data_IF_784368481676
#
_entry.id   IF_784368481676
#
_cell.length_a   1.000
_cell.length_b   1.000
_cell.length_c   1.000
_cell.angle_alpha   90.00
_cell.angle_beta   90.00
_cell.angle_gamma   90.00
#
_symmetry.space_group_name_H-M   'P 1'
#
loop_
_entity.id
_entity.type
_entity.pdbx_description
1 polymer ?
#
# COMPACT_ATOMS: atom_id res chain seq x y z
N UNK A 1 34.70 12.39 29.86
CA UNK A 1 34.53 13.64 29.29
C UNK A 1 33.36 12.79 28.44
N UNK A 2 32.41 12.85 29.22
CA UNK A 2 30.58 12.07 28.39
C UNK A 2 30.52 13.20 27.46
N UNK A 3 30.69 13.02 25.71
CA UNK A 3 30.05 14.10 25.01
C UNK A 3 28.72 14.50 25.23
N UNK A 4 27.99 15.19 25.70
CA UNK A 4 26.97 15.78 25.64
C UNK A 4 26.79 16.10 23.55
N UNK A 5 25.63 15.21 23.89
CA UNK A 5 24.72 14.68 22.47
C UNK A 5 23.94 15.64 22.16
N UNK A 6 24.07 17.13 21.91
CA UNK A 6 23.20 17.91 21.06
C UNK A 6 21.75 17.82 21.46
N UNK A 7 20.83 18.36 22.56
CA UNK A 7 20.05 17.81 22.84
C UNK A 7 18.99 18.59 22.10
N UNK A 8 19.37 19.49 21.29
CA UNK A 8 18.43 20.60 19.98
C UNK A 8 17.77 19.49 18.80
N UNK A 9 18.62 18.90 18.68
CA UNK A 9 18.04 17.59 17.50
C UNK A 9 17.45 16.92 17.74
N UNK A 10 17.27 15.91 18.90
CA UNK A 10 16.13 15.18 19.72
C UNK A 10 14.79 15.95 19.35
N UNK A 11 14.57 16.70 19.96
CA UNK A 11 13.00 17.15 20.54
C UNK A 11 12.48 17.15 18.89
N UNK A 12 12.70 17.82 17.98
CA UNK A 12 12.29 17.55 16.44
C UNK A 12 11.84 16.02 16.35
N UNK A 13 12.72 15.77 16.25
CA UNK A 13 12.40 14.08 16.02
C UNK A 13 11.68 13.54 16.32
N UNK A 14 11.77 13.65 18.18
CA UNK A 14 10.88 12.88 19.27
C UNK A 14 9.20 13.40 18.44
N UNK A 15 9.24 14.26 18.21
CA UNK A 15 7.80 15.45 17.99
C UNK A 15 7.72 14.86 16.74
N UNK A 16 7.85 14.77 15.45
CA UNK A 16 7.79 13.88 14.27
C UNK A 16 7.48 12.71 14.39
N UNK A 17 8.33 11.56 15.11
CA UNK A 17 7.76 10.42 15.61
C UNK A 17 6.67 10.56 16.04
N UNK A 18 6.00 11.14 16.65
CA UNK A 18 4.62 10.91 17.69
C UNK A 18 4.01 11.26 16.67
N UNK A 19 3.71 12.52 15.46
CA UNK A 19 2.85 12.60 14.82
C UNK A 19 2.37 11.68 13.35
N UNK A 20 3.89 11.34 13.49
CA UNK A 20 3.50 9.63 12.70
C UNK A 20 3.30 8.31 12.80
N UNK A 21 3.36 8.45 14.52
CA UNK A 21 2.76 7.28 15.45
C UNK A 21 0.98 7.50 15.75
N UNK A 22 0.51 8.85 15.64
CA UNK A 22 -0.76 8.92 16.09
C UNK A 22 -1.65 9.12 14.53
N UNK A 23 -0.53 8.91 13.53
CA UNK A 23 -1.30 9.07 11.89
C UNK A 23 -1.31 6.95 11.80
N UNK A 24 -0.96 6.67 12.48
CA UNK A 24 -0.77 5.28 11.95
C UNK A 24 -1.88 4.96 11.71
N UNK A 25 -2.70 4.61 12.94
CA UNK A 25 -4.62 4.43 13.08
C UNK A 25 -5.61 4.52 11.68
N UNK A 26 -4.60 5.42 11.26
CA UNK A 26 -5.55 6.23 9.96
C UNK A 26 -5.63 5.26 8.79
N UNK A 27 -4.62 4.92 8.82
CA UNK A 27 -3.66 3.76 7.73
C UNK A 27 -4.00 2.35 7.51
N UNK A 28 -4.41 1.83 8.80
CA UNK A 28 -4.53 0.54 9.22
C UNK A 28 -5.70 0.14 8.46
N UNK A 29 -5.86 -1.37 7.91
CA UNK A 29 -7.06 -1.87 7.18
C UNK A 29 -7.83 -2.39 7.92
N UNK A 30 -9.01 -2.24 8.00
CA UNK A 30 -9.83 -2.50 8.65
C UNK A 30 -9.98 -4.21 9.08
N UNK A 31 -9.41 -4.75 10.00
CA UNK A 31 -9.38 -5.78 10.20
C UNK A 31 -10.63 -7.13 9.88
N UNK A 32 -12.27 -6.30 10.52
CA UNK A 32 -13.16 -7.37 10.02
C UNK A 32 -13.78 -7.46 8.69
N UNK A 33 -12.92 -6.70 7.56
CA UNK A 33 -13.26 -7.07 6.48
C UNK A 33 -12.34 -7.85 6.10
N UNK A 34 -10.79 -7.89 6.01
CA UNK A 34 -9.89 -9.09 5.85
C UNK A 34 -10.19 -10.61 6.49
N UNK A 35 -10.83 -10.70 7.15
CA UNK A 35 -11.44 -11.70 7.90
C UNK A 35 -12.87 -12.93 6.89
N UNK A 36 -13.01 -11.79 6.06
CA UNK A 36 -14.02 -12.11 4.83
C UNK A 36 -13.76 -12.97 4.06
N UNK A 37 -12.09 -12.35 3.41
CA UNK A 37 -11.26 -12.53 2.44
C UNK A 37 -10.80 -13.83 2.50
N UNK A 38 -10.28 -13.96 3.89
CA UNK A 38 -9.39 -14.94 5.43
C UNK A 38 -10.26 -16.31 4.75
N UNK A 39 -11.90 -15.67 5.13
CA UNK A 39 -12.96 -17.34 5.76
C UNK A 39 -13.42 -17.65 4.45
N UNK A 40 -12.82 -16.87 3.16
CA UNK A 40 -14.03 -17.27 2.08
C UNK A 40 -13.56 -18.33 0.99
N UNK A 41 -14.05 -19.02 0.62
CA UNK A 41 -14.24 -20.22 -0.38
C UNK A 41 -14.00 -20.02 -1.25
N UNK A 42 -12.86 -20.79 -2.06
CA UNK A 42 -12.00 -20.90 -3.43
C UNK A 42 -13.20 -20.97 -4.48
N UNK A 43 -13.96 -20.43 -4.91
CA UNK A 43 -15.15 -21.17 -5.56
C UNK A 43 -15.23 -19.93 -7.10
N UNK A 44 -14.12 -18.82 -7.40
CA UNK A 44 -14.15 -18.19 -8.18
C UNK A 44 -15.52 -17.14 -7.85
N UNK A 45 -16.18 -16.94 -6.95
CA UNK A 45 -17.27 -15.86 -6.93
C UNK A 45 -16.82 -14.41 -5.82
N UNK A 46 -16.04 -15.03 -5.04
CA UNK A 46 -15.31 -13.89 -4.51
C UNK A 46 -13.91 -13.75 -3.64
N UNK A 47 -13.44 -12.72 -3.37
CA UNK A 47 -11.97 -12.47 -3.10
C UNK A 47 -11.51 -13.64 -1.63
N UNK A 48 -10.51 -13.83 -2.06
CA UNK A 48 -9.76 -15.22 -1.67
C UNK A 48 -8.22 -14.30 -1.23
N UNK A 49 -7.84 -14.76 -0.11
CA UNK A 49 -6.41 -14.62 0.51
C UNK A 49 -5.52 -14.42 -0.96
N UNK A 50 -5.76 -16.06 -1.58
CA UNK A 50 -4.74 -16.40 -2.61
C UNK A 50 -5.05 -15.42 -3.53
N UNK A 51 -6.15 -14.72 -4.20
CA UNK A 51 -6.28 -14.28 -5.49
C UNK A 51 -5.78 -12.87 -4.70
N UNK A 52 -5.82 -11.99 -3.65
CA UNK A 52 -5.24 -10.76 -2.93
C UNK A 52 -3.61 -11.31 -3.62
N UNK A 53 -2.79 -12.32 -2.66
CA UNK A 53 -1.45 -12.31 -2.72
C UNK A 53 -1.10 -12.39 -4.05
N UNK A 54 -1.60 -12.89 -5.04
CA UNK A 54 -1.12 -12.70 -6.42
C UNK A 54 -1.31 -11.17 -7.15
N UNK A 55 -2.54 -10.76 -6.62
CA UNK A 55 -2.06 -8.98 -7.02
C UNK A 55 -1.19 -8.31 -6.34
N UNK A 56 -0.71 -8.98 -5.00
CA UNK A 56 0.43 -8.05 -4.47
C UNK A 56 1.59 -8.57 -5.08
N UNK A 57 1.79 -9.94 -6.03
CA UNK A 57 3.03 -10.12 -6.56
C UNK A 57 3.02 -9.57 -8.17
N UNK A 58 1.96 -9.67 -8.46
CA UNK A 58 1.81 -8.24 -9.37
C UNK A 58 2.11 -7.17 -9.72
N UNK A 59 1.48 -6.30 -8.47
CA UNK A 59 2.69 -4.93 -8.08
C UNK A 59 3.66 -5.08 -7.41
N UNK A 60 4.67 -5.84 -7.12
CA UNK A 60 5.59 -6.02 -6.53
C UNK A 60 6.33 -6.16 -8.17
N UNK A 61 5.94 -7.15 -8.91
CA UNK A 61 6.56 -7.08 -10.60
C UNK A 61 6.53 -5.51 -11.22
N UNK A 62 5.38 -4.76 -11.20
CA UNK A 62 5.25 -3.45 -12.09
C UNK A 62 6.66 -2.80 -10.89
N UNK A 63 6.16 -2.58 -9.62
CA UNK A 63 7.30 -1.81 -8.89
C UNK A 63 8.55 -2.06 -9.66
N UNK A 64 9.34 -3.06 -9.94
CA UNK A 64 10.78 -3.66 -9.95
C UNK A 64 10.58 -3.51 -11.35
N UNK A 65 9.64 -3.50 -12.79
CA UNK A 65 9.86 -2.90 -14.16
C UNK A 65 9.99 -1.60 -13.88
N UNK A 66 9.37 -0.74 -13.47
CA UNK A 66 9.58 0.60 -13.36
C UNK A 66 10.59 0.98 -12.23
N UNK A 67 11.44 0.37 -11.43
CA UNK A 67 12.44 1.23 -10.83
C UNK A 67 11.61 2.13 -10.00
N UNK A 68 10.53 1.14 -9.33
CA UNK A 68 10.57 2.46 -8.31
C UNK A 68 10.90 1.76 -6.56
N UNK A 69 10.52 2.73 -6.32
CA UNK A 69 11.04 2.50 -4.48
C UNK A 69 10.01 1.62 -3.43
N UNK A 70 10.45 0.68 -2.74
CA UNK A 70 9.94 0.03 -1.66
C UNK A 70 8.82 0.97 -1.02
N UNK A 71 8.79 1.85 -0.85
CA UNK A 71 7.70 2.72 -0.45
C UNK A 71 6.63 3.22 -1.36
N UNK A 72 7.08 3.16 -2.23
CA UNK A 72 5.64 3.12 -3.62
C UNK A 72 5.20 1.80 -3.62
N UNK A 73 5.99 0.71 -3.63
CA UNK A 73 5.41 -0.59 -3.41
C UNK A 73 4.24 -0.95 -2.42
N UNK A 74 5.18 -0.37 -1.10
CA UNK A 74 4.46 -0.66 0.37
C UNK A 74 3.31 0.42 0.75
N UNK A 75 3.14 1.21 -0.07
CA UNK A 75 2.00 2.12 -0.23
C UNK A 75 0.53 1.88 -1.00
N UNK A 76 1.22 0.91 -2.24
CA UNK A 76 0.04 0.75 -3.20
C UNK A 76 -0.26 -1.07 -2.73
N UNK A 77 0.03 -1.69 -1.67
CA UNK A 77 -0.43 -2.80 -0.95
C UNK A 77 -1.56 -1.95 -0.10
N UNK A 78 -0.88 -1.49 0.68
CA UNK A 78 -1.57 -0.82 1.57
C UNK A 78 -3.30 -0.10 1.30
N UNK A 79 -3.05 0.80 0.51
CA UNK A 79 -4.27 1.28 -0.67
C UNK A 79 -5.53 -0.18 -0.81
N UNK A 80 -4.63 -1.31 -1.61
CA UNK A 80 -5.53 -2.25 -1.74
C UNK A 80 -5.77 -3.09 -0.58
N UNK A 81 -5.27 -3.55 0.91
CA UNK A 81 -5.82 -3.62 1.51
C UNK A 81 -6.67 -3.34 2.58
N UNK A 82 -6.96 -1.93 2.74
CA UNK A 82 -7.82 -1.06 2.70
C UNK A 82 -8.77 -0.93 2.02
N UNK A 83 -8.95 -0.73 0.95
CA UNK A 83 -10.02 -1.03 -0.34
C UNK A 83 -10.41 -2.71 0.10
N UNK A 84 -9.82 -3.29 -0.17
CA UNK A 84 -10.49 -4.70 0.12
C UNK A 84 -11.36 -5.34 1.54
N UNK A 85 -10.56 -4.29 2.63
CA UNK A 85 -11.38 -4.20 4.10
C UNK A 85 -12.68 -3.62 4.40
N UNK A 86 -13.28 -2.87 3.03
CA UNK A 86 -14.42 -2.26 3.15
C UNK A 86 -15.34 -2.55 1.61
N UNK A 87 -14.74 -3.07 0.89
CA UNK A 87 -15.41 -3.21 -0.56
C UNK A 87 -15.43 -4.64 -0.65
N UNK A 88 -16.60 -5.07 -0.72
CA UNK A 88 -17.13 -6.51 -1.86
C UNK A 88 -16.99 -6.54 -3.66
N UNK A 89 -15.56 -7.05 -3.40
CA UNK A 89 -15.35 -6.99 -5.25
C UNK A 89 -15.44 -8.29 -5.92
N UNK A 90 -15.77 -8.80 -7.01
CA UNK A 90 -15.40 -9.80 -7.29
C UNK A 90 -13.80 -9.71 -8.11
N UNK A 91 -13.57 -11.18 -8.35
CA UNK A 91 -12.20 -11.68 -8.83
C UNK A 91 -11.59 -10.63 -9.99
N UNK A 92 -12.62 -10.61 -11.24
CA UNK A 92 -12.90 -9.89 -12.46
C UNK A 92 -12.48 -8.66 -12.03
N UNK A 93 -12.42 -8.13 -11.06
CA UNK A 93 -12.54 -6.77 -11.09
C UNK A 93 -10.74 -6.57 -10.49
N UNK A 94 -10.17 -7.36 -9.63
CA UNK A 94 -8.69 -7.37 -8.76
C UNK A 94 -7.87 -6.70 -9.81
N UNK A 95 -7.82 -7.37 -10.70
CA UNK A 95 -6.09 -6.28 -11.83
C UNK A 95 -6.96 -5.19 -11.82
N UNK A 96 -8.12 -4.69 -12.60
CA UNK A 96 -8.05 -3.14 -12.26
C UNK A 96 -8.03 -2.61 -11.11
N UNK A 97 -8.62 -2.79 -9.85
CA UNK A 97 -7.81 -1.88 -8.72
C UNK A 97 -6.91 -2.22 -8.34
N UNK A 98 -6.18 -3.12 -8.53
CA UNK A 98 -4.76 -3.56 -8.28
C UNK A 98 -3.88 -2.16 -9.33
N UNK A 99 -4.20 -2.17 -10.25
CA UNK A 99 -3.37 -0.83 -11.24
C UNK A 99 -3.69 0.33 -10.68
N UNK A 100 -5.15 0.66 -10.53
CA UNK A 100 -5.74 2.34 -9.49
C UNK A 100 -4.87 2.34 -8.30
N UNK A 101 -4.66 1.55 -7.53
CA UNK A 101 -4.01 1.51 -6.07
C UNK A 101 -2.31 1.66 -7.12
N UNK A 102 -1.69 0.88 -7.48
CA UNK A 102 -0.51 1.16 -8.18
C UNK A 102 -0.04 2.74 -8.17
N UNK A 103 -0.97 3.05 -9.55
CA UNK A 103 -1.06 4.18 -9.92
C UNK A 103 -1.19 5.81 -9.00
N UNK A 104 -1.80 5.51 -8.11
CA UNK A 104 -2.28 6.61 -7.35
C UNK A 104 -1.14 6.42 -5.99
N UNK A 105 -0.75 5.48 -5.95
CA UNK A 105 0.80 5.45 -4.66
C UNK A 105 1.61 6.18 -5.99
N UNK A 106 2.51 5.41 -7.20
CA UNK A 106 3.00 6.00 -7.66
C UNK A 106 3.23 7.81 -8.08
N UNK A 107 2.00 7.89 -7.96
CA UNK A 107 1.62 9.52 -8.04
C UNK A 107 1.79 10.44 -6.78
N UNK A 108 2.00 9.80 -5.75
CA UNK A 108 1.99 10.05 -4.68
C UNK A 108 3.19 10.46 -4.34
N UNK A 109 4.08 8.91 -4.04
CA UNK A 109 5.24 8.82 -3.94
C UNK A 109 6.63 9.34 -4.60
N UNK A 110 6.46 9.18 -6.09
CA UNK A 110 7.14 9.12 -7.27
C UNK A 110 7.34 10.78 -7.82
N UNK A 111 8.55 11.12 -7.94
CA UNK A 111 8.79 12.05 -8.41
C UNK A 111 8.16 12.67 -9.75
N UNK A 112 7.13 13.50 -10.44
CA UNK A 112 6.41 13.58 -11.59
C UNK A 112 7.14 13.55 -13.13
N UNK A 113 7.90 13.50 -12.92
CA UNK A 113 9.15 12.77 -14.40
C UNK A 113 8.82 11.83 -14.38
N UNK A 114 9.17 10.90 -13.41
CA UNK A 114 8.88 9.59 -13.49
C UNK A 114 7.20 8.42 -13.10
N UNK A 115 6.54 9.35 -13.02
CA UNK A 115 5.15 8.96 -13.39
C UNK A 115 4.60 8.10 -14.49
N UNK A 116 4.21 7.41 -15.09
CA UNK A 116 3.65 6.81 -16.09
C UNK A 116 2.61 7.21 -16.44
N UNK A 117 2.50 6.94 -17.52
CA UNK A 117 1.07 7.40 -18.56
C UNK A 117 0.00 6.19 -18.10
N UNK A 118 -1.21 6.64 -17.77
CA UNK A 118 -2.26 5.29 -17.95
C UNK A 118 -2.15 4.55 -18.29
N UNK A 119 -2.01 4.74 -19.68
CA UNK A 119 -1.71 3.90 -20.93
C UNK A 119 -0.45 3.02 -21.02
N UNK A 120 0.35 3.64 -19.84
CA UNK A 120 1.39 2.81 -19.93
C UNK A 120 1.85 1.44 -19.13
N UNK A 121 0.20 1.10 -18.30
CA UNK A 121 0.11 0.34 -17.24
C UNK A 121 -0.51 -1.12 -17.93
N UNK A 122 -1.25 -0.68 -19.07
CA UNK A 122 -2.27 -1.64 -19.74
C UNK A 122 -1.56 -2.26 -21.01
#
# INVERSE_FOLDING_TARGET
>A
MIDQVTETGALPFTVQLKSLLDQESRYQPKLCGLRVIESAQDNGLRMTVKLRDYQVRELLSLTRFFGFCAETFSFAVNLLDRFLAVMKIQPKHLSCVGLCCFYIAVKTSEEEKNVPLASDLT
#
